data_IF_913375194809
#
_entry.id   IF_913375194809
#
_cell.length_a   1.000
_cell.length_b   1.000
_cell.length_c   1.000
_cell.angle_alpha   90.00
_cell.angle_beta   90.00
_cell.angle_gamma   90.00
#
_symmetry.space_group_name_H-M   'P 1'
#
loop_
_entity.id
_entity.type
_entity.pdbx_description
1 polymer ?
#
# COMPACT_ATOMS: atom_id res chain seq x y z
N UNK A 1 -11.88 -19.86 -6.92
CA UNK A 1 -11.68 -18.21 -6.43
C UNK A 1 -13.17 -18.13 -5.24
N UNK A 2 -13.06 -17.24 -4.45
CA UNK A 2 -14.01 -17.17 -3.43
C UNK A 2 -14.15 -15.54 -3.15
N UNK A 3 -14.97 -14.90 -4.55
CA UNK A 3 -15.27 -13.38 -4.29
C UNK A 3 -15.54 -12.78 -3.00
N UNK A 4 -16.63 -13.58 -2.34
CA UNK A 4 -17.50 -13.42 -1.26
C UNK A 4 -17.12 -14.31 0.01
N UNK A 5 -16.65 -13.65 0.96
CA UNK A 5 -15.97 -15.00 1.92
C UNK A 5 -17.34 -15.48 3.07
N UNK A 6 -18.44 -13.91 2.97
CA UNK A 6 -19.91 -14.06 4.21
C UNK A 6 -20.73 -13.48 3.04
N UNK A 7 -21.92 -13.91 3.20
CA UNK A 7 -23.05 -13.71 2.51
C UNK A 7 -23.87 -13.76 3.74
N UNK A 8 -25.03 -12.78 4.04
CA UNK A 8 -26.23 -12.55 5.07
C UNK A 8 -26.92 -11.69 3.96
N UNK A 9 -27.94 -12.31 3.36
CA UNK A 9 -29.00 -11.63 2.95
C UNK A 9 -28.24 -10.16 2.34
N UNK A 10 -28.24 -9.28 2.44
CA UNK A 10 -27.87 -7.86 1.78
C UNK A 10 -26.24 -7.48 1.82
N UNK A 11 -26.09 -8.21 2.81
CA UNK A 11 -24.39 -7.83 3.34
C UNK A 11 -23.49 -8.99 2.66
N UNK A 12 -22.76 -7.88 2.01
CA UNK A 12 -21.49 -9.27 1.66
C UNK A 12 -20.18 -8.80 2.10
N UNK A 13 -19.58 -9.65 2.48
CA UNK A 13 -17.98 -9.21 2.94
C UNK A 13 -17.08 -9.90 1.34
N UNK A 14 -16.97 -8.70 0.43
CA UNK A 14 -15.89 -9.14 -0.24
C UNK A 14 -14.59 -9.64 0.30
N UNK A 15 -13.79 -10.49 -0.59
CA UNK A 15 -12.77 -10.81 0.02
C UNK A 15 -10.88 -10.17 -0.02
N UNK A 16 -11.49 -9.24 -0.88
CA UNK A 16 -10.61 -7.74 -1.28
C UNK A 16 -10.40 -7.20 0.07
N UNK A 17 -11.68 -7.02 0.26
CA UNK A 17 -11.68 -5.80 1.40
C UNK A 17 -11.59 -6.81 2.87
N UNK A 18 -12.08 -8.07 3.10
CA UNK A 18 -11.00 -9.00 4.35
C UNK A 18 -10.06 -9.06 4.52
N UNK A 19 -9.21 -9.16 2.86
CA UNK A 19 -7.42 -9.37 3.71
C UNK A 19 -7.26 -8.21 3.90
N UNK A 20 -7.46 -6.72 2.88
CA UNK A 20 -6.63 -5.50 3.45
C UNK A 20 -7.20 -5.42 4.89
N UNK A 21 -8.12 -5.38 5.74
CA UNK A 21 -8.86 -5.09 6.87
C UNK A 21 -8.13 -6.18 7.69
N UNK A 22 -8.35 -7.31 7.68
CA UNK A 22 -6.82 -8.83 8.01
C UNK A 22 -5.47 -7.75 7.68
N UNK A 23 -4.72 -7.57 6.93
CA UNK A 23 -3.55 -6.60 6.62
C UNK A 23 -3.40 -5.62 7.55
N UNK A 24 -3.94 -4.36 7.48
CA UNK A 24 -4.51 -3.29 8.08
C UNK A 24 -4.15 -3.99 9.96
N UNK A 25 -4.61 -4.51 10.34
CA UNK A 25 -5.20 -5.60 11.95
C UNK A 25 -3.59 -6.02 11.98
N UNK A 26 -3.25 -6.67 11.62
CA UNK A 26 -2.04 -7.76 11.77
C UNK A 26 -1.27 -6.70 11.29
N UNK A 27 -0.52 -5.65 10.77
CA UNK A 27 0.11 -4.48 10.92
C UNK A 27 0.16 -3.72 11.92
N UNK A 28 -1.08 -2.99 12.12
CA UNK A 28 -1.69 -2.38 13.63
C UNK A 28 -1.13 -2.94 14.61
N UNK A 29 -1.30 -4.51 14.58
CA UNK A 29 -0.59 -4.85 16.28
C UNK A 29 0.45 -5.33 16.30
N UNK A 30 1.05 -5.54 15.38
CA UNK A 30 2.54 -5.88 15.34
C UNK A 30 3.15 -4.04 15.23
N UNK A 31 3.09 -3.23 14.75
CA UNK A 31 3.32 -1.82 14.99
C UNK A 31 3.43 -1.47 16.72
N UNK A 32 2.00 -1.93 17.37
CA UNK A 32 1.74 -1.76 18.46
C UNK A 32 2.82 -2.50 19.33
N UNK A 33 2.88 -3.62 19.02
CA UNK A 33 3.52 -4.37 19.61
C UNK A 33 5.14 -3.98 19.52
N UNK A 34 5.53 -3.31 18.29
CA UNK A 34 7.30 -2.81 18.32
C UNK A 34 7.28 -1.24 18.88
N UNK A 35 6.25 -0.62 18.64
CA UNK A 35 5.98 0.84 20.11
C UNK A 35 5.96 0.54 20.95
N UNK A 36 5.58 -0.56 21.96
CA UNK A 36 5.84 -0.81 23.01
C UNK A 36 7.44 -1.07 23.47
N UNK A 37 7.87 -2.13 22.74
CA UNK A 37 8.86 -2.39 23.07
C UNK A 37 10.24 -1.50 22.86
N UNK A 38 9.96 -0.52 22.01
CA UNK A 38 10.73 0.49 21.77
C UNK A 38 10.76 1.59 22.68
N UNK A 39 9.83 1.86 23.12
CA UNK A 39 9.28 2.90 23.72
C UNK A 39 9.05 4.06 22.44
N UNK A 40 8.95 3.88 21.54
CA UNK A 40 8.50 5.37 20.14
C UNK A 40 7.30 4.54 19.23
N UNK A 41 6.66 5.03 18.64
CA UNK A 41 5.67 5.93 18.81
C UNK A 41 4.90 4.91 20.26
N UNK A 42 4.00 5.66 20.88
CA UNK A 42 3.35 4.99 22.32
C UNK A 42 2.25 4.36 21.12
N UNK A 43 1.74 3.24 21.80
CA UNK A 43 0.58 2.06 21.05
C UNK A 43 -0.52 3.07 20.95
N UNK A 44 -0.94 4.15 21.65
CA UNK A 44 -2.35 4.39 21.43
C UNK A 44 -2.16 5.86 20.32
N UNK A 45 -1.11 6.33 20.03
CA UNK A 45 -0.70 7.22 18.95
C UNK A 45 -0.02 5.90 17.76
N UNK A 46 -0.22 4.95 17.89
CA UNK A 46 -0.20 3.80 16.38
C UNK A 46 -1.50 3.48 16.43
N UNK A 47 -2.61 3.28 17.29
CA UNK A 47 -4.36 3.08 17.20
C UNK A 47 -4.67 4.52 16.49
N UNK A 48 -4.41 5.24 17.51
CA UNK A 48 -5.15 6.72 16.79
C UNK A 48 -4.55 7.14 15.28
N UNK A 49 -3.16 6.70 14.89
CA UNK A 49 -2.50 7.14 13.67
C UNK A 49 -3.17 6.31 12.31
N UNK A 50 -3.29 5.01 12.53
CA UNK A 50 -4.08 3.80 11.88
C UNK A 50 -5.70 4.42 11.34
N UNK A 51 -6.44 4.66 12.85
CA UNK A 51 -8.04 5.06 12.64
C UNK A 51 -7.67 6.21 11.75
N UNK A 52 -6.80 7.42 12.00
CA UNK A 52 -6.94 8.49 11.28
C UNK A 52 -6.55 8.78 9.88
N UNK A 53 -5.57 7.45 9.41
CA UNK A 53 -5.17 7.48 8.26
C UNK A 53 -6.21 6.30 7.43
N UNK A 54 -6.67 5.55 7.84
CA UNK A 54 -8.24 4.95 7.61
C UNK A 54 -9.12 5.45 6.83
N UNK A 55 -9.75 6.26 7.98
CA UNK A 55 -10.88 7.29 7.94
C UNK A 55 -10.75 8.62 6.70
N UNK A 56 -9.63 9.06 6.89
CA UNK A 56 -8.79 10.25 5.92
C UNK A 56 -9.04 9.55 4.62
N UNK A 57 -8.53 7.97 4.68
CA UNK A 57 -8.78 7.17 2.97
C UNK A 57 -9.97 7.05 2.44
N UNK A 58 -10.41 6.63 3.67
CA UNK A 58 -12.34 6.76 2.80
C UNK A 58 -12.80 7.72 2.95
N UNK A 59 -12.79 8.76 3.24
CA UNK A 59 -13.09 10.28 2.79
C UNK A 59 -12.52 10.57 1.71
N UNK A 60 -11.26 10.63 1.24
CA UNK A 60 -10.74 11.19 0.36
C UNK A 60 -11.33 10.28 -0.81
N UNK A 61 -11.18 8.41 -0.69
CA UNK A 61 -12.02 7.61 -1.77
C UNK A 61 -13.31 8.35 -2.31
N UNK A 62 -14.41 8.47 -1.11
CA UNK A 62 -15.36 9.00 -1.56
C UNK A 62 -15.28 10.83 -1.96
N UNK A 63 -15.02 11.55 -1.68
CA UNK A 63 -14.60 12.76 -2.08
C UNK A 63 -14.25 12.90 -3.65
N UNK A 64 -13.55 12.09 -3.58
CA UNK A 64 -13.26 12.03 -5.08
C UNK A 64 -13.81 11.41 -6.47
N UNK A 65 -14.70 10.78 -5.52
CA UNK A 65 -15.71 10.12 -6.56
C UNK A 65 -17.09 10.60 -6.88
N UNK A 66 -17.54 11.80 -5.91
CA UNK A 66 -18.48 12.39 -5.56
C UNK A 66 -18.02 13.44 -6.65
N UNK A 67 -16.36 14.41 -6.71
CA UNK A 67 -16.28 14.85 -7.72
C UNK A 67 -16.49 14.59 -9.21
N UNK A 68 -16.30 13.47 -9.51
CA UNK A 68 -16.16 12.79 -10.66
C UNK A 68 -17.57 12.70 -11.52
N UNK A 69 -18.58 12.31 -10.08
CA UNK A 69 -19.90 11.97 -10.75
C UNK A 69 -20.86 12.97 -10.02
N UNK A 70 -20.35 14.19 -10.02
CA UNK A 70 -21.54 15.24 -9.41
C UNK A 70 -22.81 15.54 -9.63
N UNK A 71 -23.03 15.49 -10.60
CA UNK A 71 -24.38 15.14 -11.46
C UNK A 71 -25.15 14.57 -10.59
N UNK A 72 -24.86 13.56 -10.92
CA UNK A 72 -25.54 11.97 -10.09
C UNK A 72 -26.02 12.22 -8.49
N UNK A 73 -24.97 12.72 -8.35
CA UNK A 73 -25.24 13.06 -6.26
C UNK A 73 -25.74 14.62 -6.12
N UNK A 74 -25.20 15.99 -6.85
CA UNK A 74 -26.24 16.72 -6.73
C UNK A 74 -27.64 16.60 -6.21
N UNK A 75 -27.99 17.41 -4.90
CA UNK A 75 -29.12 17.17 -4.43
C UNK A 75 -29.93 16.17 -3.53
N UNK A 76 -29.23 14.89 -3.73
CA UNK A 76 -28.87 13.46 -2.93
C UNK A 76 -27.55 13.55 -1.51
N UNK A 77 -28.22 14.38 -0.58
CA UNK A 77 -27.21 14.60 0.86
C UNK A 77 -26.76 13.38 1.23
N UNK A 78 -27.73 12.27 1.32
CA UNK A 78 -28.00 10.70 2.19
C UNK A 78 -26.60 9.81 1.35
N UNK A 79 -27.01 10.13 -0.25
CA UNK A 79 -26.54 9.26 -1.15
C UNK A 79 -24.91 9.43 -1.31
N UNK A 80 -24.50 11.03 -0.81
CA UNK A 80 -22.96 11.51 -0.71
C UNK A 80 -22.44 10.97 -0.16
N UNK A 81 -22.62 10.19 1.50
CA UNK A 81 -22.18 9.63 1.99
C UNK A 81 -22.08 8.26 2.23
N UNK A 82 -23.50 7.60 1.69
CA UNK A 82 -23.46 6.30 1.11
C UNK A 82 -22.45 5.23 0.48
N UNK A 83 -21.42 5.44 1.59
CA UNK A 83 -20.57 4.08 1.05
C UNK A 83 -20.61 2.97 0.79
N UNK A 84 -21.99 2.23 1.04
CA UNK A 84 -22.26 0.47 1.03
C UNK A 84 -22.79 0.80 -0.11
N UNK A 85 -22.87 1.90 -1.13
CA UNK A 85 -23.88 1.76 -2.60
C UNK A 85 -22.35 1.61 -3.59
N UNK A 86 -21.57 1.24 -2.40
CA UNK A 86 -19.99 1.25 -3.58
C UNK A 86 -19.51 2.94 -3.75
N UNK A 87 -18.92 3.19 -4.93
CA UNK A 87 -18.29 4.72 -5.42
C UNK A 87 -17.28 4.84 -4.62
N UNK A 88 -15.75 4.26 -4.78
CA UNK A 88 -14.72 4.88 -3.66
C UNK A 88 -13.60 4.47 -5.14
N UNK A 89 -13.33 5.86 -5.00
CA UNK A 89 -11.74 5.84 -6.16
C UNK A 89 -10.92 5.65 -5.27
N UNK A 90 -9.90 4.98 -5.72
CA UNK A 90 -8.06 4.24 -5.14
C UNK A 90 -7.32 5.75 -5.04
N UNK A 91 -7.30 6.34 -5.85
CA UNK A 91 -6.60 7.82 -6.24
C UNK A 91 -6.85 9.06 -5.18
N UNK A 92 -7.87 8.91 -4.80
CA UNK A 92 -9.11 9.86 -4.13
C UNK A 92 -8.41 9.19 -2.03
N UNK A 93 -8.24 8.34 -1.87
CA UNK A 93 -8.51 7.43 -0.83
C UNK A 93 -6.16 7.46 -0.79
N UNK A 94 -5.95 7.17 -1.96
CA UNK A 94 -4.09 7.50 -1.50
C UNK A 94 -3.93 8.72 -0.63
N UNK A 95 -4.39 9.72 -1.82
CA UNK A 95 -3.97 11.24 -1.52
C UNK A 95 -4.21 11.20 -0.16
N UNK A 96 -5.67 11.21 0.05
CA UNK A 96 -6.32 12.08 1.66
C UNK A 96 -5.55 10.84 2.96
N UNK A 97 -5.32 9.33 2.19
CA UNK A 97 -5.13 8.83 3.52
C UNK A 97 -3.32 9.71 3.66
N UNK A 98 -2.32 9.44 2.92
CA UNK A 98 -0.89 10.60 3.25
C UNK A 98 -0.95 12.02 3.58
N UNK A 99 -2.29 12.56 3.41
CA UNK A 99 -2.61 13.77 3.93
C UNK A 99 -3.08 13.95 5.47
N UNK A 100 -3.55 12.53 5.69
CA UNK A 100 -3.85 12.63 6.67
C UNK A 100 -2.79 11.80 8.04
N UNK A 101 -2.10 10.86 7.55
CA UNK A 101 -0.97 10.96 7.90
C UNK A 101 0.02 11.74 8.48
N UNK A 102 0.39 13.02 7.40
CA UNK A 102 1.36 13.96 7.77
C UNK A 102 0.73 14.84 8.33
N UNK A 103 -1.03 15.17 8.43
CA UNK A 103 -1.30 15.95 9.45
C UNK A 103 -1.51 15.59 10.75
N UNK A 104 -1.45 14.34 11.17
CA UNK A 104 -0.88 13.52 12.17
C UNK A 104 -0.33 13.29 12.87
N UNK A 105 0.92 13.49 12.26
CA UNK A 105 2.67 13.53 12.71
C UNK A 105 2.80 15.14 13.37
N UNK A 106 1.82 15.89 12.48
CA UNK A 106 2.05 17.05 12.60
C UNK A 106 1.67 17.76 14.13
N UNK A 107 0.39 17.28 14.24
CA UNK A 107 -0.82 17.52 15.31
C UNK A 107 0.07 17.07 16.32
N UNK A 108 0.40 15.65 16.62
CA UNK A 108 1.06 14.80 17.42
C UNK A 108 2.02 15.33 17.75
N UNK A 109 3.20 16.24 17.32
CA UNK A 109 4.70 16.18 16.99
C UNK A 109 5.69 14.93 17.42
N UNK A 110 4.83 14.37 16.29
CA UNK A 110 5.93 13.56 15.51
C UNK A 110 6.73 13.44 15.04
N UNK A 111 8.31 13.49 14.93
CA UNK A 111 9.16 13.15 13.77
C UNK A 111 8.82 12.55 12.84
N UNK A 112 8.60 13.48 11.08
CA UNK A 112 8.13 12.32 10.38
C UNK A 112 9.21 11.09 9.83
N UNK A 113 10.09 11.90 9.75
CA UNK A 113 10.79 10.40 9.06
C UNK A 113 11.32 9.67 9.97
N UNK A 114 11.36 9.74 10.94
CA UNK A 114 11.30 8.63 11.95
C UNK A 114 10.08 7.49 12.14
N UNK A 115 8.90 8.68 12.06
CA UNK A 115 8.05 7.83 11.61
C UNK A 115 7.75 7.05 10.41
N UNK A 116 8.08 7.79 9.06
CA UNK A 116 7.93 6.70 7.72
C UNK A 116 8.50 5.36 7.83
N UNK A 117 9.98 5.53 8.73
CA UNK A 117 11.18 4.71 8.75
C UNK A 117 10.71 3.64 9.70
N UNK A 118 9.60 4.03 10.87
CA UNK A 118 8.67 2.77 11.58
C UNK A 118 7.27 2.46 10.67
N UNK A 119 7.07 3.34 10.15
CA UNK A 119 5.87 2.29 9.53
C UNK A 119 5.75 1.90 7.95
N UNK A 120 6.88 2.26 6.94
CA UNK A 120 6.96 1.90 5.67
C UNK A 120 7.13 0.22 5.64
N UNK A 121 7.48 -0.23 6.43
CA UNK A 121 8.19 -2.12 6.90
C UNK A 121 6.45 -2.70 7.05
N UNK A 122 5.46 -2.18 7.41
CA UNK A 122 3.88 -2.51 7.83
C UNK A 122 3.08 -2.38 6.45
N UNK A 123 3.48 -1.21 5.94
CA UNK A 123 2.92 -0.68 4.80
C UNK A 123 2.98 -2.20 3.44
N UNK A 124 4.27 -2.49 3.04
CA UNK A 124 4.86 -3.80 2.79
C UNK A 124 4.09 -4.77 3.03
N UNK A 125 4.15 -5.19 4.29
CA UNK A 125 3.50 -6.19 4.93
C UNK A 125 1.65 -6.01 4.30
N UNK A 126 1.01 -5.44 4.44
CA UNK A 126 -0.89 -4.74 4.18
C UNK A 126 -0.62 -5.08 2.88
N UNK A 127 0.69 -4.64 1.73
CA UNK A 127 1.13 -5.01 0.30
C UNK A 127 0.32 -6.54 0.39
N UNK A 128 0.96 -7.44 0.81
CA UNK A 128 0.80 -9.26 0.82
C UNK A 128 -0.29 -9.55 1.33
N UNK A 129 -1.17 -8.71 2.30
CA UNK A 129 -2.62 -9.41 2.32
C UNK A 129 -3.29 -8.55 1.16
N UNK A 130 -3.05 -7.19 0.69
CA UNK A 130 -3.57 -7.08 -0.49
C UNK A 130 -3.61 -7.63 -1.86
N UNK A 131 -2.15 -8.18 -1.74
CA UNK A 131 -1.76 -9.28 -2.72
C UNK A 131 -2.60 -10.47 -3.32
N UNK A 132 -2.56 -11.16 -1.73
CA UNK A 132 -3.50 -11.78 -1.65
C UNK A 132 -5.10 -12.18 -1.74
N UNK A 133 -5.57 -10.80 -1.06
CA UNK A 133 -6.66 -10.30 -1.15
C UNK A 133 -7.32 -10.34 -3.01
N UNK A 134 -6.47 -9.64 -3.77
CA UNK A 134 -6.42 -9.70 -5.16
C UNK A 134 -6.54 -10.74 -6.11
N UNK A 135 -5.65 -12.02 -5.69
CA UNK A 135 -5.73 -13.30 -6.05
C UNK A 135 -7.15 -14.11 -5.84
N UNK A 136 -7.95 -14.40 -5.00
CA UNK A 136 -8.15 -14.72 -4.67
C UNK A 136 -9.62 -13.73 -4.91
N UNK A 137 -9.91 -12.68 -5.31
CA UNK A 137 -10.78 -11.77 -5.80
C UNK A 137 -10.72 -12.23 -7.73
N UNK A 138 -9.48 -12.60 -7.90
CA UNK A 138 -9.34 -13.29 -9.32
C UNK A 138 -9.18 -11.79 -10.45
N UNK A 139 -8.81 -10.80 -9.88
CA UNK A 139 -8.14 -9.89 -10.52
C UNK A 139 -6.44 -9.32 -10.26
N UNK A 140 -6.15 -8.55 -11.02
CA UNK A 140 -4.46 -8.44 -11.84
C UNK A 140 -3.74 -9.53 -11.68
N UNK A 141 -4.20 -11.00 -12.64
CA UNK A 141 -3.50 -11.55 -13.17
C UNK A 141 -2.60 -11.36 -13.61
N UNK A 142 -1.60 -11.64 -14.55
CA UNK A 142 -0.12 -11.59 -15.13
C UNK A 142 -0.57 -12.31 -16.63
N UNK A 143 0.29 -12.26 -17.47
CA UNK A 143 -0.27 -12.70 -18.57
C UNK A 143 -0.31 -14.41 -18.83
N UNK A 144 -0.64 -14.97 -20.32
CA UNK A 144 -1.51 -16.05 -20.66
C UNK A 144 0.04 -16.59 -19.87
N UNK A 145 0.06 -18.02 -19.54
CA UNK A 145 1.35 -18.89 -19.07
C UNK A 145 1.11 -20.53 -19.12
N UNK A 146 2.03 -21.06 -19.35
CA UNK A 146 2.16 -22.92 -19.67
C UNK A 146 2.65 -23.24 -18.25
N UNK A 147 3.47 -22.47 -17.19
CA UNK A 147 4.21 -22.87 -16.38
C UNK A 147 3.20 -23.99 -15.46
N UNK A 148 3.98 -24.57 -14.61
CA UNK A 148 4.21 -25.88 -14.12
C UNK A 148 2.64 -25.25 -13.04
N UNK A 149 2.89 -24.00 -12.45
CA UNK A 149 2.42 -23.48 -11.08
C UNK A 149 1.33 -22.29 -12.23
N UNK A 150 1.49 -22.23 -13.05
CA UNK A 150 -0.18 -21.66 -13.26
C UNK A 150 -1.25 -21.36 -13.27
N UNK A 151 -2.22 -20.77 -12.98
CA UNK A 151 -3.36 -20.88 -12.31
C UNK A 151 -4.52 -20.26 -13.48
N UNK A 152 -5.85 -20.85 -13.27
CA UNK A 152 -6.97 -20.73 -14.65
C UNK A 152 -7.63 -20.11 -13.47
N UNK A 153 -7.85 -18.50 -13.93
CA UNK A 153 -8.83 -17.96 -13.38
C UNK A 153 -10.93 -18.36 -13.69
N UNK A 154 -11.56 -18.07 -12.87
CA UNK A 154 -13.11 -18.54 -13.11
C UNK A 154 -13.61 -18.02 -14.24
N UNK A 155 -13.81 -18.19 -15.39
CA UNK A 155 -14.54 -17.70 -16.52
C UNK A 155 -13.10 -17.41 -17.58
N UNK A 156 -12.06 -18.09 -17.38
CA UNK A 156 -11.23 -18.19 -18.44
C UNK A 156 -10.67 -19.42 -18.89
N UNK A 157 -10.19 -19.69 -20.23
CA UNK A 157 -9.63 -21.29 -21.21
C UNK A 157 -8.50 -21.37 -20.88
N UNK A 158 -7.89 -20.37 -20.05
CA UNK A 158 -6.48 -20.75 -20.31
C UNK A 158 -5.76 -20.32 -18.88
N UNK A 159 -4.44 -20.50 -18.52
CA UNK A 159 -3.88 -20.18 -17.26
C UNK A 159 -2.84 -19.12 -17.34
N UNK A 160 -2.56 -18.62 -16.36
CA UNK A 160 -1.82 -17.75 -16.57
C UNK A 160 -0.98 -17.16 -15.46
N UNK A 161 -0.15 -16.71 -15.49
CA UNK A 161 0.73 -16.18 -14.21
C UNK A 161 -0.03 -15.61 -12.85
N UNK A 162 0.36 -16.40 -11.83
CA UNK A 162 -0.16 -15.72 -10.94
C UNK A 162 0.56 -14.49 -10.11
N UNK A 163 0.84 -13.49 -11.00
CA UNK A 163 1.40 -12.42 -10.86
C UNK A 163 1.03 -11.80 -8.97
N UNK A 164 -0.33 -11.65 -9.32
CA UNK A 164 -0.41 -11.32 -7.51
C UNK A 164 0.22 -12.09 -6.04
N UNK A 165 0.31 -13.36 -5.84
CA UNK A 165 1.58 -14.17 -5.40
C UNK A 165 2.63 -14.04 -5.22
N UNK A 166 3.49 -13.39 -6.82
CA UNK A 166 4.77 -13.27 -6.97
C UNK A 166 4.85 -12.01 -5.95
N UNK A 167 4.32 -11.15 -6.54
CA UNK A 167 4.28 -9.34 -5.52
C UNK A 167 3.86 -9.88 -4.44
N UNK A 168 3.10 -10.73 -3.73
CA UNK A 168 2.98 -10.62 -1.79
C UNK A 168 4.05 -11.66 -1.58
N UNK A 169 5.03 -12.35 -2.20
CA UNK A 169 5.92 -13.14 -1.76
C UNK A 169 7.05 -12.10 -1.42
N UNK A 170 7.33 -11.23 -2.56
CA UNK A 170 8.23 -10.18 -2.76
C UNK A 170 8.29 -9.27 -1.60
N UNK A 171 6.78 -8.70 -1.66
CA UNK A 171 6.59 -7.90 -0.29
C UNK A 171 6.93 -8.15 0.97
N UNK A 172 6.77 -9.31 1.03
CA UNK A 172 6.65 -10.39 2.40
C UNK A 172 8.36 -9.92 2.33
N UNK A 173 9.59 -10.32 1.39
CA UNK A 173 10.67 -10.37 1.65
C UNK A 173 10.73 -8.75 1.99
N UNK A 174 10.43 -8.06 1.19
CA UNK A 174 11.02 -6.61 1.50
C UNK A 174 10.76 -6.43 3.14
N UNK A 175 9.33 -6.21 3.37
CA UNK A 175 9.07 -6.24 4.74
C UNK A 175 10.25 -6.82 5.76
N UNK A 176 10.57 -8.21 5.59
CA UNK A 176 11.27 -8.90 6.55
C UNK A 176 13.05 -7.87 6.38
N UNK A 177 13.43 -7.58 5.09
CA UNK A 177 14.26 -7.24 4.31
C UNK A 177 14.40 -5.64 5.60
N UNK A 178 13.41 -5.06 5.57
CA UNK A 178 13.14 -4.14 6.29
C UNK A 178 13.39 -3.95 7.60
N UNK A 179 12.74 -4.96 8.44
CA UNK A 179 12.69 -5.07 9.75
C UNK A 179 14.43 -5.56 10.07
N UNK A 180 14.91 -6.41 9.01
CA UNK A 180 16.01 -6.72 9.70
C UNK A 180 16.82 -5.45 9.62
N UNK A 181 17.05 -4.29 8.46
CA UNK A 181 17.31 -3.33 8.89
C UNK A 181 17.39 -2.10 9.31
N UNK A 182 16.01 -1.89 9.67
CA UNK A 182 15.95 -1.62 11.28
C UNK A 182 16.36 -1.74 12.64
N UNK A 183 17.04 -3.10 12.44
CA UNK A 183 17.81 -3.60 13.78
C UNK A 183 19.14 -3.23 13.78
N UNK A 184 19.77 -2.40 12.18
CA UNK A 184 21.42 -1.82 12.13
C UNK A 184 20.97 -0.09 12.76
N UNK A 185 19.84 0.23 13.55
CA UNK A 185 19.54 1.47 13.55
C UNK A 185 20.11 2.27 12.36
N UNK A 186 19.74 2.35 11.28
CA UNK A 186 20.14 2.90 10.31
C UNK A 186 19.80 4.85 10.70
N UNK A 187 20.10 5.86 10.06
CA UNK A 187 19.77 7.26 9.93
C UNK A 187 18.04 7.34 9.90
N UNK A 188 17.78 8.33 10.16
CA UNK A 188 16.18 8.43 9.85
C UNK A 188 16.24 9.09 8.29
N UNK A 189 15.02 7.93 7.76
CA UNK A 189 14.74 8.36 6.56
C UNK A 189 15.00 7.39 5.75
N UNK A 190 16.41 6.62 6.38
CA UNK A 190 17.19 5.38 4.98
C UNK A 190 16.08 4.24 5.26
N UNK A 191 15.08 3.46 5.92
CA UNK A 191 14.42 2.54 5.78
C UNK A 191 13.21 3.33 4.64
N UNK A 192 12.44 3.89 5.19
CA UNK A 192 11.85 4.64 3.89
C UNK A 192 12.37 4.75 2.17
N UNK A 193 13.24 5.03 2.28
CA UNK A 193 14.46 4.71 1.07
C UNK A 193 14.48 4.08 0.71
N UNK A 194 14.63 2.53 1.57
CA UNK A 194 14.88 1.18 0.92
C UNK A 194 13.67 0.97 0.88
N UNK A 195 12.37 1.00 1.62
CA UNK A 195 10.60 0.84 1.21
C UNK A 195 10.94 1.10 -0.28
N UNK A 196 10.75 2.50 -0.62
CA UNK A 196 10.61 2.98 -2.07
C UNK A 196 11.25 2.16 -3.16
N UNK A 197 12.94 1.99 -3.03
CA UNK A 197 13.11 1.69 -4.05
C UNK A 197 13.08 -0.02 -4.14
N UNK A 198 12.98 -0.99 -2.75
CA UNK A 198 12.16 -2.02 -2.88
C UNK A 198 11.14 -2.13 -3.67
N UNK A 199 9.91 -1.38 -3.60
CA UNK A 199 9.09 -1.65 -3.98
C UNK A 199 8.64 -1.33 -5.28
N UNK A 200 9.65 0.15 -5.68
CA UNK A 200 9.78 0.08 -7.21
C UNK A 200 10.35 -1.22 -7.98
N UNK A 201 11.65 -1.67 -7.55
CA UNK A 201 12.02 -2.52 -8.00
C UNK A 201 11.16 -3.98 -8.28
N UNK A 202 10.28 -4.25 -7.55
CA UNK A 202 9.07 -5.26 -7.48
C UNK A 202 8.20 -4.82 -8.71
N UNK A 203 7.60 -3.93 -8.26
CA UNK A 203 6.56 -3.10 -9.40
C UNK A 203 7.14 -3.11 -10.76
N UNK A 204 8.49 -2.76 -10.80
CA UNK A 204 9.16 -3.31 -12.31
C UNK A 204 8.99 -4.29 -13.05
N UNK A 205 9.66 -5.50 -12.24
CA UNK A 205 9.34 -6.72 -12.68
C UNK A 205 8.16 -7.41 -12.61
N UNK A 206 6.99 -7.12 -11.79
CA UNK A 206 6.12 -7.51 -11.94
C UNK A 206 5.35 -7.14 -12.57
N UNK A 207 5.52 -5.76 -13.51
CA UNK A 207 4.60 -5.11 -14.68
C UNK A 207 4.92 -6.23 -16.06
N UNK A 208 5.99 -6.75 -15.88
CA UNK A 208 6.79 -7.17 -17.24
C UNK A 208 5.79 -8.29 -17.48
N UNK A 209 5.59 -8.91 -16.18
CA UNK A 209 5.09 -10.46 -16.24
C UNK A 209 3.29 -9.97 -16.74
N UNK A 210 2.78 -8.91 -16.77
CA UNK A 210 1.40 -8.33 -17.66
C UNK A 210 1.32 -7.82 -18.68
N UNK A 211 0.18 -7.82 -19.31
CA UNK A 211 0.08 -7.49 -20.51
C UNK A 211 0.41 -6.02 -20.73
N UNK A 212 1.64 -5.20 -21.37
CA UNK A 212 1.61 -3.94 -21.07
C UNK A 212 0.90 -3.28 -22.48
N UNK A 213 0.43 -2.09 -21.69
CA UNK A 213 0.06 -1.28 -22.35
C UNK A 213 1.11 -0.35 -22.80
N UNK A 214 1.79 -0.26 -23.94
CA UNK A 214 2.87 0.42 -23.86
C UNK A 214 2.82 1.85 -23.89
N UNK A 215 3.15 2.50 -23.09
CA UNK A 215 3.05 4.68 -22.57
C UNK A 215 3.72 5.09 -23.26
N UNK A 216 5.24 5.24 -22.81
CA UNK A 216 6.48 5.93 -23.33
C UNK A 216 7.39 5.45 -23.71
N UNK A 217 8.53 5.45 -24.62
CA UNK A 217 9.50 4.32 -24.76
C UNK A 217 9.59 2.95 -24.81
N UNK A 218 8.39 2.04 -25.03
CA UNK A 218 7.77 0.69 -24.79
C UNK A 218 8.04 0.50 -23.39
N UNK A 219 8.01 1.08 -22.07
CA UNK A 219 7.05 1.08 -20.91
C UNK A 219 5.99 1.15 -20.63
N UNK A 220 5.51 0.44 -19.58
CA UNK A 220 4.09 1.17 -18.88
C UNK A 220 4.26 1.84 -18.43
N UNK A 221 2.97 3.07 -17.77
CA UNK A 221 2.41 3.80 -16.82
C UNK A 221 3.04 2.99 -15.80
N UNK A 222 3.14 2.31 -15.36
CA UNK A 222 3.57 1.65 -14.00
C UNK A 222 5.33 1.45 -13.80
N UNK A 223 5.79 1.42 -15.01
CA UNK A 223 7.07 1.14 -14.65
C UNK A 223 7.54 2.75 -14.97
N UNK A 224 7.22 3.53 -15.44
CA UNK A 224 7.34 5.12 -15.08
C UNK A 224 7.48 5.77 -13.45
N UNK A 225 6.42 5.53 -13.29
CA UNK A 225 5.74 5.63 -12.14
C UNK A 225 7.37 4.97 -11.07
N UNK A 226 7.57 3.67 -11.11
CA UNK A 226 8.75 3.00 -10.64
C UNK A 226 10.14 3.64 -10.54
N UNK A 227 10.40 4.11 -11.75
CA UNK A 227 11.34 4.96 -12.05
C UNK A 227 11.75 6.32 -11.38
N UNK A 228 10.15 6.82 -11.45
CA UNK A 228 10.28 7.81 -10.62
C UNK A 228 10.49 7.77 -9.10
N UNK A 229 9.90 7.00 -8.50
CA UNK A 229 9.60 6.41 -7.08
C UNK A 229 11.35 6.21 -6.67
N UNK A 230 11.87 5.51 -7.92
CA UNK A 230 12.98 4.70 -7.63
C UNK A 230 14.14 5.87 -6.85
N UNK A 231 14.42 6.83 -8.26
CA UNK A 231 14.94 8.43 -8.22
C UNK A 231 14.72 9.06 -7.68
N UNK A 232 13.56 9.70 -6.94
CA UNK A 232 13.11 10.54 -5.75
C UNK A 232 13.59 9.44 -4.77
N UNK A 233 13.66 8.51 -4.39
CA UNK A 233 14.15 7.48 -3.06
C UNK A 233 15.73 7.69 -3.16
N UNK A 234 16.36 7.55 -4.26
CA UNK A 234 17.55 7.67 -4.41
C UNK A 234 18.07 9.09 -4.38
N UNK A 235 17.76 9.91 -4.96
CA UNK A 235 18.07 11.76 -4.52
C UNK A 235 18.23 11.80 -2.96
N UNK A 236 16.92 11.33 -2.62
CA UNK A 236 16.63 11.73 -0.85
C UNK A 236 17.68 11.25 0.22
N UNK A 237 17.66 9.70 -0.40
CA UNK A 237 19.34 8.74 0.08
C UNK A 237 20.43 9.10 0.44
N UNK A 238 20.66 10.22 -0.95
CA UNK A 238 22.05 10.80 -0.94
C UNK A 238 22.19 11.83 -0.23
N UNK A 239 20.97 12.86 -0.26
CA UNK A 239 21.01 13.91 0.49
C UNK A 239 20.95 13.37 2.24
N UNK A 240 20.44 12.67 2.76
CA UNK A 240 20.33 11.97 3.88
C UNK A 240 22.17 11.40 4.03
N UNK A 241 22.91 10.88 3.61
CA UNK A 241 23.47 10.36 3.82
C UNK A 241 24.78 11.46 3.99
N UNK A 242 24.38 12.79 2.82
CA UNK A 242 25.77 13.74 2.70
C UNK A 242 25.29 14.57 4.56
N UNK A 243 24.23 14.54 4.71
CA UNK A 243 23.61 15.54 5.93
C UNK A 243 23.99 14.53 7.20
N UNK A 244 24.19 13.36 7.28
CA UNK A 244 24.67 12.29 8.99
C UNK A 244 25.90 12.33 8.71
N UNK A 245 27.17 12.34 7.79
CA UNK A 245 28.29 12.36 7.38
C UNK A 245 29.01 14.27 7.89
N UNK A 246 28.22 14.72 7.41
CA UNK A 246 28.64 16.31 8.12
C UNK A 246 28.08 16.35 9.51
N UNK A 247 27.18 15.78 10.21
CA UNK A 247 27.24 15.89 11.57
C UNK A 247 27.79 14.69 12.57
N UNK A 248 28.64 13.64 11.43
CA UNK A 248 29.58 13.31 12.62
C UNK A 248 31.28 13.68 12.43
N UNK A 249 31.43 14.74 11.95
CA UNK A 249 32.50 15.76 11.74
C UNK A 249 32.89 16.54 12.42
N UNK A 250 31.57 17.44 13.31
CA UNK A 250 31.04 18.02 14.20
C UNK A 250 31.09 17.60 15.42
#
# INVERSE_FOLDING_TARGET
MMPVVFQWGWFHIYTYGFFVAAGVLTSMLLMSREASLRGFPSRDQVFDLVFFTVVSGFAGARVLYLIQNWQEYAGQPLRMIAVWEGGLIFYGGQIAALAGLLIFFRLNRLPPLKMLDFLVPYVALTHVFGRVGCFFNGCCSGDPSNLPWAVTFPGESFSRHPAQLYEAALDLLLFLSLQRLKKTEPPEGFVTCGYFLGYAVIRFFIETMRTANPALLHLTYNQWISFAMASGAGLVFLFLKGRHARRGLS
#
